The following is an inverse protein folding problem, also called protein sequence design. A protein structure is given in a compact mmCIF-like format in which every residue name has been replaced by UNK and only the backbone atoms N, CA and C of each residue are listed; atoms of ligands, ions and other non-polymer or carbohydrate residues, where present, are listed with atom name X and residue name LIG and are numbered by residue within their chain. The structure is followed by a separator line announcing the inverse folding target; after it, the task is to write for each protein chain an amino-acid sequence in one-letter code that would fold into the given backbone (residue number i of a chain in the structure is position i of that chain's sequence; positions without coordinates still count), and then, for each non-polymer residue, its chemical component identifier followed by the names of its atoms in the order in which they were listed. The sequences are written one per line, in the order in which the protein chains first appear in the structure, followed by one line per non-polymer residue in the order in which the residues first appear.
data_IF_645702534027
#
_entry.id   IF_645702534027
#
_cell.length_a   1.000
_cell.length_b   1.000
_cell.length_c   1.000
_cell.angle_alpha   90.00
_cell.angle_beta   90.00
_cell.angle_gamma   90.00
#
_symmetry.space_group_name_H-M   'P 1'
#
loop_
_entity.id
_entity.type
_entity.pdbx_description
1 polymer ?
#
# COMPACT_ATOMS: atom_id res chain seq x y z
N UNK A 1 16.50 -35.46 -2.70
CA UNK A 1 16.44 -34.54 -4.20
C UNK A 1 15.28 -33.79 -4.02
N UNK A 2 15.16 -32.49 -4.40
CA UNK A 2 14.54 -31.68 -4.48
C UNK A 2 13.35 -31.09 -5.50
N UNK A 3 11.80 -30.88 -5.11
CA UNK A 3 10.97 -31.10 -5.93
C UNK A 3 10.12 -29.34 -5.74
N UNK A 4 10.30 -28.81 -6.85
CA UNK A 4 9.27 -27.60 -6.80
C UNK A 4 8.31 -27.41 -7.94
N UNK A 5 7.21 -26.45 -7.24
CA UNK A 5 6.30 -26.17 -7.60
C UNK A 5 6.26 -24.64 -7.89
N UNK A 6 6.03 -23.98 -9.06
CA UNK A 6 5.54 -22.44 -9.47
C UNK A 6 4.65 -22.06 -10.00
N UNK A 7 3.63 -21.14 -9.38
CA UNK A 7 3.09 -20.57 -9.36
C UNK A 7 3.12 -19.09 -10.14
N UNK A 8 2.73 -19.28 -11.67
CA UNK A 8 2.55 -18.12 -12.55
C UNK A 8 1.08 -17.80 -13.28
N UNK A 9 0.70 -16.50 -13.32
CA UNK A 9 -0.72 -16.19 -13.62
C UNK A 9 -1.03 -16.00 -15.34
N UNK A 10 0.16 -15.71 -16.36
CA UNK A 10 0.46 -16.11 -16.98
C UNK A 10 1.50 -16.45 -17.97
N UNK A 11 1.72 -16.78 -18.95
CA UNK A 11 2.90 -17.02 -19.83
C UNK A 11 3.85 -18.34 -18.97
N UNK A 12 3.03 -19.68 -18.51
CA UNK A 12 3.58 -20.45 -18.23
C UNK A 12 5.02 -21.08 -19.29
N UNK A 13 4.39 -21.13 -20.14
CA UNK A 13 5.04 -21.92 -21.38
C UNK A 13 6.47 -21.33 -21.44
N UNK A 14 6.44 -19.76 -21.81
CA UNK A 14 7.49 -18.96 -22.06
C UNK A 14 8.77 -19.04 -20.57
N UNK A 15 8.10 -19.44 -19.30
CA UNK A 15 8.88 -19.37 -18.07
C UNK A 15 9.16 -20.49 -18.08
N UNK A 16 8.69 -21.70 -18.38
CA UNK A 16 9.23 -23.01 -18.71
C UNK A 16 10.30 -23.32 -19.46
N UNK A 17 10.06 -22.86 -21.12
CA UNK A 17 10.94 -22.82 -21.70
C UNK A 17 12.29 -21.70 -21.39
N UNK A 18 12.63 -21.14 -20.87
CA UNK A 18 13.08 -20.31 -20.49
C UNK A 18 14.26 -20.86 -18.89
N UNK A 19 13.57 -21.17 -18.35
CA UNK A 19 14.36 -22.38 -17.14
C UNK A 19 14.57 -23.81 -18.14
N UNK A 20 14.05 -24.27 -19.15
CA UNK A 20 14.41 -25.63 -19.72
C UNK A 20 15.90 -25.53 -19.97
N UNK A 21 16.86 -24.08 -20.26
CA UNK A 21 17.81 -24.19 -20.67
C UNK A 21 18.78 -24.98 -19.58
N UNK A 22 18.49 -24.88 -18.25
CA UNK A 22 19.52 -24.97 -17.20
C UNK A 22 18.92 -26.34 -16.46
N UNK A 23 17.71 -26.09 -16.21
CA UNK A 23 16.78 -27.22 -15.49
C UNK A 23 15.50 -28.17 -16.02
N UNK A 24 15.28 -29.16 -15.46
CA UNK A 24 14.38 -30.18 -15.96
C UNK A 24 13.05 -29.56 -15.45
N UNK A 25 11.83 -28.65 -16.35
CA UNK A 25 11.12 -28.22 -16.35
C UNK A 25 9.59 -28.67 -17.53
N UNK A 26 8.61 -28.39 -16.72
CA UNK A 26 7.34 -28.55 -17.63
C UNK A 26 6.55 -27.79 -16.88
N UNK A 27 5.68 -27.25 -18.05
CA UNK A 27 4.22 -26.22 -17.46
C UNK A 27 2.69 -27.19 -17.49
N UNK A 28 1.84 -26.32 -16.77
CA UNK A 28 0.53 -26.69 -16.76
C UNK A 28 -0.38 -25.57 -16.24
N UNK A 29 -1.42 -25.56 -17.76
CA UNK A 29 -2.39 -24.83 -17.48
C UNK A 29 -3.86 -25.14 -18.17
N UNK A 30 -4.69 -24.52 -17.99
CA UNK A 30 -6.22 -25.17 -18.77
C UNK A 30 -6.16 -25.13 -20.06
N UNK A 31 -5.04 -24.67 -20.93
CA UNK A 31 -5.16 -24.25 -22.31
C UNK A 31 -4.57 -25.88 -22.62
N UNK A 32 -3.82 -26.63 -22.31
CA UNK A 32 -3.53 -27.97 -22.39
C UNK A 32 -4.59 -28.95 -22.15
N UNK A 33 -5.01 -29.82 -23.25
CA UNK A 33 -5.82 -31.20 -23.61
C UNK A 33 -5.80 -31.73 -22.05
N UNK A 34 -6.78 -33.08 -21.61
CA UNK A 34 -6.78 -33.06 -20.71
C UNK A 34 -5.53 -34.59 -20.99
N UNK A 35 -5.49 -35.12 -21.56
CA UNK A 35 -4.43 -35.83 -22.06
C UNK A 35 -3.01 -35.28 -21.56
N UNK A 36 -3.01 -34.35 -22.50
CA UNK A 36 -1.35 -33.50 -21.67
C UNK A 36 -1.64 -33.31 -20.75
N UNK A 37 -2.43 -32.69 -19.71
CA UNK A 37 -2.22 -32.68 -18.35
C UNK A 37 -2.03 -33.56 -17.56
N UNK A 38 -2.85 -34.59 -17.92
CA UNK A 38 -2.49 -36.00 -16.96
C UNK A 38 -1.16 -36.63 -17.40
N UNK A 39 -0.60 -36.80 -18.70
CA UNK A 39 1.16 -37.25 -19.00
C UNK A 39 2.11 -36.35 -18.13
N UNK A 40 1.48 -34.90 -18.37
CA UNK A 40 2.36 -33.70 -17.51
C UNK A 40 2.85 -34.12 -15.88
N UNK A 41 1.43 -34.22 -15.42
CA UNK A 41 1.17 -34.62 -14.12
C UNK A 41 1.84 -35.79 -13.25
N UNK A 42 1.97 -37.27 -14.20
CA UNK A 42 2.12 -38.61 -14.08
C UNK A 42 4.26 -38.45 -14.31
N UNK A 43 4.41 -38.20 -15.51
CA UNK A 43 5.71 -37.27 -15.42
C UNK A 43 6.70 -36.22 -13.96
N UNK A 44 5.81 -35.75 -13.87
CA UNK A 44 6.32 -34.46 -12.43
C UNK A 44 6.11 -35.69 -11.25
N UNK A 45 4.73 -36.64 -11.29
CA UNK A 45 5.02 -37.88 -9.68
C UNK A 45 5.95 -38.24 -9.94
N UNK A 46 6.75 -38.85 -11.06
CA UNK A 46 7.49 -39.91 -11.32
C UNK A 46 8.84 -39.40 -11.17
N UNK A 47 9.15 -38.33 -11.36
CA UNK A 47 10.30 -37.22 -10.79
C UNK A 47 11.13 -36.58 -12.58
N UNK A 48 10.38 -36.84 -13.20
CA UNK A 48 11.34 -36.72 -14.66
C UNK A 48 11.12 -35.34 -14.84
N UNK A 49 10.41 -34.31 -14.07
CA UNK A 49 10.61 -32.93 -14.31
C UNK A 49 10.47 -32.64 -12.70
N UNK A 50 11.73 -32.12 -12.30
CA UNK A 50 11.75 -30.95 -11.27
C UNK A 50 11.32 -29.93 -10.75
N UNK A 51 10.59 -29.59 -11.99
CA UNK A 51 9.84 -27.82 -11.84
C UNK A 51 8.49 -28.22 -12.46
N UNK A 52 7.71 -27.85 -11.82
CA UNK A 52 6.10 -27.79 -12.71
C UNK A 52 5.63 -26.37 -12.61
N UNK A 53 6.21 -25.65 -13.66
CA UNK A 53 5.11 -23.74 -13.93
C UNK A 53 3.84 -24.07 -14.06
N UNK A 54 2.99 -23.59 -13.60
CA UNK A 54 1.87 -23.87 -13.43
C UNK A 54 0.98 -22.68 -12.62
N UNK A 55 -0.50 -22.14 -13.85
CA UNK A 55 -1.01 -21.53 -13.49
C UNK A 55 -2.63 -22.37 -12.19
N UNK A 56 -2.93 -21.36 -11.56
CA UNK A 56 -4.16 -22.21 -10.85
C UNK A 56 -4.55 -23.25 -11.05
N UNK A 57 -4.86 -23.44 -12.43
CA UNK A 57 -5.19 -24.77 -13.15
C UNK A 57 -5.02 -26.30 -12.20
N UNK A 58 -3.57 -25.92 -11.70
CA UNK A 58 -2.94 -27.07 -11.33
C UNK A 58 -3.53 -27.29 -9.79
N UNK A 59 -4.07 -27.32 -9.33
CA UNK A 59 -4.92 -27.14 -8.10
C UNK A 59 -5.50 -28.68 -7.92
N UNK A 60 -6.28 -28.96 -8.19
CA UNK A 60 -7.56 -30.30 -8.36
C UNK A 60 -6.91 -31.39 -8.35
N UNK A 61 -6.77 -32.54 -7.24
CA UNK A 61 -6.15 -33.66 -7.21
C UNK A 61 -4.54 -34.21 -7.42
N UNK A 62 -3.65 -32.78 -7.05
CA UNK A 62 -2.14 -33.19 -6.97
C UNK A 62 -2.01 -33.46 -5.70
N UNK A 63 -1.20 -34.77 -5.76
CA UNK A 63 -0.67 -35.13 -4.16
C UNK A 63 0.60 -36.05 -4.10
N UNK A 64 1.48 -34.97 -4.31
CA UNK A 64 2.90 -35.32 -4.33
C UNK A 64 3.62 -34.86 -3.19
N UNK A 65 3.63 -36.00 -2.12
CA UNK A 65 4.02 -35.32 -0.72
C UNK A 65 5.21 -34.83 -0.25
N UNK A 66 5.74 -34.81 -1.08
CA UNK A 66 7.43 -34.58 -1.11
C UNK A 66 7.63 -33.29 -2.02
N UNK A 67 7.05 -32.63 -2.43
CA UNK A 67 7.65 -31.09 -2.62
C UNK A 67 8.00 -30.11 -1.94
N UNK A 68 9.07 -29.45 -2.12
CA UNK A 68 9.67 -29.09 -0.77
C UNK A 68 10.05 -27.34 -1.75
N UNK A 69 9.51 -27.20 -2.63
CA UNK A 69 9.18 -25.07 -2.92
C UNK A 69 8.13 -25.29 -3.31
N UNK A 70 7.31 -24.22 -2.79
CA UNK A 70 5.90 -23.97 -3.66
C UNK A 70 6.76 -22.29 -4.11
N UNK A 71 6.78 -21.51 -5.27
CA UNK A 71 7.26 -20.22 -5.55
C UNK A 71 5.96 -19.53 -6.22
N UNK A 72 5.80 -18.40 -5.65
CA UNK A 72 4.43 -17.89 -6.32
C UNK A 72 5.41 -16.56 -7.07
N UNK A 73 5.50 -16.79 -8.69
CA UNK A 73 6.02 -15.61 -9.26
C UNK A 73 5.24 -14.39 -9.40
N UNK A 74 4.09 -14.97 -9.63
CA UNK A 74 3.09 -13.71 -9.91
C UNK A 74 2.05 -13.91 -8.28
N UNK A 75 1.91 -12.58 -8.09
CA UNK A 75 0.88 -12.29 -6.90
C UNK A 75 -0.10 -12.80 -6.85
N UNK A 76 -0.62 -13.60 -5.86
CA UNK A 76 -1.97 -14.30 -5.57
C UNK A 76 -3.03 -13.51 -5.78
N UNK A 77 -4.32 -14.06 -5.98
CA UNK A 77 -5.12 -13.38 -5.53
C UNK A 77 -6.56 -13.03 -4.56
N UNK A 78 -5.89 -13.81 -3.47
CA UNK A 78 -6.80 -14.04 -2.18
C UNK A 78 -5.55 -14.69 -1.23
N UNK A 79 -5.63 -14.22 -0.03
CA UNK A 79 -5.25 -15.40 0.90
C UNK A 79 -5.72 -16.97 1.05
N UNK A 80 -6.84 -17.03 0.46
CA UNK A 80 -7.13 -18.91 0.56
C UNK A 80 -6.29 -19.19 -0.28
N UNK A 81 -6.38 -18.42 -1.34
CA UNK A 81 -5.62 -19.33 -3.10
C UNK A 81 -4.06 -18.88 -2.60
N UNK A 82 -3.55 -18.35 -1.79
CA UNK A 82 -2.23 -18.74 -1.50
C UNK A 82 -2.48 -20.14 -0.01
N UNK A 83 -3.01 -19.80 0.41
CA UNK A 83 -2.63 -20.55 1.55
C UNK A 83 -2.74 -22.11 0.65
N UNK A 84 -4.16 -22.38 -0.01
CA UNK A 84 -4.43 -23.20 -0.64
C UNK A 84 -3.41 -23.71 -1.95
N UNK A 85 -2.62 -23.66 -2.50
CA UNK A 85 -1.32 -23.38 -3.40
C UNK A 85 -0.02 -23.15 -2.46
N UNK A 86 0.04 -22.98 -1.22
CA UNK A 86 1.50 -23.26 -1.02
C UNK A 86 1.08 -24.31 0.45
N UNK A 87 -0.18 -24.78 0.46
CA UNK A 87 0.00 -26.01 1.48
C UNK A 87 0.14 -27.43 0.77
N UNK A 88 0.76 -26.97 -1.33
CA UNK A 88 1.14 -27.85 -1.57
C UNK A 88 2.22 -28.77 -1.11
N UNK A 89 3.26 -27.95 -0.04
CA UNK A 89 5.02 -28.00 0.00
C UNK A 89 4.70 -28.84 1.18
N UNK A 90 5.55 -29.79 1.48
CA UNK A 90 5.76 -30.48 2.76
C UNK A 90 4.55 -32.06 3.12
N UNK A 91 3.81 -31.62 2.48
CA UNK A 91 2.89 -32.86 3.16
C UNK A 91 3.49 -34.53 3.71
N UNK A 92 4.75 -34.55 3.08
CA UNK A 92 5.61 -35.56 4.01
C UNK A 92 5.75 -35.26 5.37
N UNK A 93 5.38 -33.80 5.69
CA UNK A 93 5.65 -33.22 7.01
C UNK A 93 7.59 -33.10 7.05
N UNK A 94 8.03 -33.03 5.99
CA UNK A 94 9.43 -33.00 6.45
C UNK A 94 9.61 -31.01 5.77
N UNK A 95 9.95 -30.28 6.12
CA UNK A 95 10.85 -28.97 5.67
C UNK A 95 10.60 -28.69 4.42
N UNK A 96 9.52 -27.49 4.11
CA UNK A 96 9.36 -27.16 3.06
C UNK A 96 9.36 -26.01 3.13
N UNK A 97 9.83 -25.00 1.72
CA UNK A 97 10.17 -23.24 1.72
C UNK A 97 8.81 -23.00 0.74
N UNK A 98 8.29 -21.97 1.23
CA UNK A 98 7.20 -21.39 0.29
C UNK A 98 7.36 -19.71 0.11
N UNK A 99 7.85 -19.69 -1.17
CA UNK A 99 8.31 -18.12 -1.47
C UNK A 99 7.61 -16.84 -2.51
N UNK A 100 7.21 -15.77 -1.83
CA UNK A 100 5.98 -14.81 -2.76
C UNK A 100 7.11 -13.79 -3.66
N UNK A 101 6.97 -13.95 -4.73
CA UNK A 101 7.27 -12.60 -5.12
C UNK A 101 6.66 -11.15 -5.29
N UNK A 102 7.07 -10.20 -4.56
CA UNK A 102 6.17 -9.28 -4.31
C UNK A 102 6.63 -7.61 -5.10
N UNK A 103 5.67 -7.50 -6.32
CA UNK A 103 5.18 -6.24 -6.78
C UNK A 103 4.05 -4.77 -6.28
N UNK A 104 4.43 -4.21 -5.47
CA UNK A 104 2.66 -3.35 -5.99
C UNK A 104 2.37 -3.26 -7.22
N UNK A 105 3.08 -3.12 -8.02
CA UNK A 105 2.51 -2.73 -9.14
C UNK A 105 1.64 -4.31 -10.28
N UNK A 106 2.14 -5.33 -9.18
CA UNK A 106 1.32 -6.56 -10.26
C UNK A 106 -0.16 -6.48 -9.79
N UNK A 107 -0.54 -5.73 -9.12
CA UNK A 107 -2.23 -5.32 -8.83
C UNK A 107 -2.34 -5.18 -9.50
N UNK A 108 -1.95 -4.20 -10.88
CA UNK A 108 -2.87 -3.23 -11.37
C UNK A 108 -3.41 -4.56 -13.04
N UNK A 109 -1.93 -5.53 -13.15
CA UNK A 109 -3.35 -6.32 -13.99
C UNK A 109 -4.14 -7.50 -13.14
N UNK A 110 -4.09 -7.62 -12.42
CA UNK A 110 -5.42 -8.13 -11.44
C UNK A 110 -6.36 -7.29 -11.88
N UNK A 111 -6.45 -6.46 -11.02
CA UNK A 111 -7.34 -5.32 -11.14
C UNK A 111 -8.20 -4.85 -12.57
N UNK A 112 -7.12 -5.14 -13.36
CA UNK A 112 -7.86 -4.99 -15.02
C UNK A 112 -8.71 -6.56 -15.31
N UNK A 113 -8.00 -7.57 -14.68
CA UNK A 113 -9.00 -8.79 -15.10
C UNK A 113 -10.19 -8.93 -14.13
N UNK A 114 -9.86 -8.52 -13.00
CA UNK A 114 -11.28 -8.61 -12.26
C UNK A 114 -12.26 -7.21 -12.66
N UNK A 115 -11.76 -6.45 -13.59
CA UNK A 115 -13.06 -5.36 -14.17
C UNK A 115 -13.50 -6.10 -15.20
N UNK A 116 -12.54 -6.40 -16.30
CA UNK A 116 -12.92 -7.20 -17.44
C UNK A 116 -13.99 -8.23 -17.35
N UNK A 117 -14.10 -8.92 -16.06
CA UNK A 117 -14.92 -9.81 -16.09
C UNK A 117 -16.78 -9.34 -16.52
N UNK A 118 -16.81 -9.36 -16.96
CA UNK A 118 -18.47 -9.15 -17.82
C UNK A 118 -19.59 -9.96 -16.96
N UNK A 119 -19.14 -10.94 -16.19
CA UNK A 119 -20.11 -11.84 -15.83
C UNK A 119 -20.13 -11.36 -13.96
N UNK A 120 -19.28 -10.99 -13.54
CA UNK A 120 -19.11 -10.68 -11.86
C UNK A 120 -20.48 -9.42 -12.15
N UNK A 121 -20.75 -9.45 -11.01
CA UNK A 121 -21.70 -8.09 -10.14
C UNK A 121 -20.41 -7.31 -9.52
N UNK A 122 -21.35 -6.36 -9.95
CA UNK A 122 -20.38 -5.11 -8.71
C UNK A 122 -19.83 -5.33 -7.10
N UNK A 123 -20.36 -5.76 -6.79
CA UNK A 123 -20.38 -6.47 -5.61
C UNK A 123 -19.31 -7.59 -5.63
N UNK A 124 -19.42 -9.01 -6.08
CA UNK A 124 -18.50 -9.49 -6.77
C UNK A 124 -16.91 -8.91 -6.76
N UNK A 125 -17.01 -8.11 -7.64
CA UNK A 125 -15.90 -7.03 -8.09
C UNK A 125 -15.36 -6.70 -7.19
N UNK A 126 -16.34 -5.97 -6.03
CA UNK A 126 -15.69 -5.50 -4.88
C UNK A 126 -15.01 -6.51 -3.83
N UNK A 127 -15.52 -7.65 -3.81
CA UNK A 127 -15.20 -8.45 -3.18
C UNK A 127 -14.04 -9.37 -3.99
N UNK A 128 -13.38 -9.39 -4.62
CA UNK A 128 -11.91 -9.45 -5.02
C UNK A 128 -10.97 -8.55 -5.03
N UNK A 129 -11.45 -7.33 -4.86
CA UNK A 129 -10.30 -6.36 -4.78
C UNK A 129 -10.68 -6.42 -3.41
N UNK A 130 -11.27 -6.46 -2.53
CA UNK A 130 -10.96 -6.81 -1.31
C UNK A 130 -10.19 -8.22 -0.68
N UNK A 131 -10.21 -9.01 -1.46
CA UNK A 131 -9.22 -9.98 -1.13
C UNK A 131 -7.81 -10.02 -1.63
N UNK A 132 -8.04 -9.25 -2.94
CA UNK A 132 -6.45 -8.77 -3.23
C UNK A 132 -6.01 -7.79 -2.50
N UNK A 133 -6.37 -6.65 -1.61
CA UNK A 133 -5.83 -6.22 -0.51
C UNK A 133 -5.49 -6.88 0.22
N UNK A 134 -6.31 -7.58 0.83
CA UNK A 134 -5.60 -8.32 2.05
C UNK A 134 -4.31 -9.44 1.71
N UNK A 135 -3.83 -9.52 0.52
CA UNK A 135 -2.85 -10.24 -0.12
C UNK A 135 -1.84 -9.04 0.19
N UNK A 136 -1.88 -7.82 -0.64
CA UNK A 136 -1.11 -6.73 -0.45
C UNK A 136 -0.67 -6.41 0.77
N UNK A 137 -1.57 -6.59 2.19
CA UNK A 137 -1.71 -5.89 3.08
C UNK A 137 -0.33 -7.03 4.13
N UNK A 138 -0.63 -8.32 3.45
CA UNK A 138 0.10 -9.50 3.79
C UNK A 138 1.33 -9.46 3.36
N UNK A 139 1.48 -8.90 1.83
CA UNK A 139 2.74 -8.88 1.13
C UNK A 139 3.51 -7.61 2.38
N UNK A 140 3.06 -6.49 2.34
CA UNK A 140 3.62 -5.16 2.94
C UNK A 140 3.81 -5.02 4.38
N UNK A 141 3.07 -5.79 5.61
CA UNK A 141 3.89 -6.15 6.37
C UNK A 141 4.75 -6.87 6.63
N UNK A 142 6.00 -6.07 7.50
CA UNK A 142 7.23 -6.95 7.76
C UNK A 142 7.42 -6.95 9.24
N UNK A 143 6.63 -6.98 10.06
CA UNK A 143 7.07 -7.09 11.69
C UNK A 143 6.09 -8.14 12.15
N UNK A 144 5.10 -8.61 11.65
CA UNK A 144 4.00 -10.15 12.35
C UNK A 144 4.10 -10.92 11.82
N UNK A 145 4.77 -12.11 12.51
CA UNK A 145 4.82 -13.69 12.39
C UNK A 145 3.67 -13.47 11.06
N UNK A 146 4.19 -14.57 9.79
CA UNK A 146 3.67 -14.92 8.75
C UNK A 146 2.19 -15.44 8.86
N UNK A 147 2.90 -16.57 9.16
CA UNK A 147 1.13 -17.46 10.09
C UNK A 147 0.44 -16.86 11.00
N UNK A 148 0.82 -16.07 11.96
CA UNK A 148 0.35 -15.24 12.54
C UNK A 148 -1.34 -14.70 11.31
N UNK A 149 -0.41 -13.84 11.03
CA UNK A 149 -1.62 -13.43 9.75
C UNK A 149 -2.09 -14.03 8.27
N UNK A 150 -1.97 -15.21 8.49
CA UNK A 150 -2.58 -16.27 7.63
C UNK A 150 -3.69 -17.06 8.59
N UNK A 151 -3.35 -16.96 9.72
CA UNK A 151 -4.35 -17.92 10.70
C UNK A 151 -5.31 -16.89 10.92
N UNK A 152 -4.79 -15.77 11.53
CA UNK A 152 -6.01 -14.94 11.68
C UNK A 152 -6.88 -14.74 10.46
N UNK A 153 -6.53 -14.52 9.45
CA UNK A 153 -7.40 -14.16 8.28
C UNK A 153 -8.52 -15.39 8.03
N UNK A 154 -8.18 -16.68 8.75
CA UNK A 154 -9.16 -17.53 8.79
C UNK A 154 -9.73 -17.68 10.19
N UNK A 155 -9.56 -16.59 10.98
CA UNK A 155 -10.83 -16.27 12.45
C UNK A 155 -10.01 -17.28 13.52
N UNK A 156 -8.25 -17.71 13.46
CA UNK A 156 -7.88 -18.40 14.20
C UNK A 156 -6.64 -17.73 14.94
N UNK A 157 -6.68 -18.00 15.97
CA UNK A 157 -5.45 -17.36 16.64
C UNK A 157 -4.06 -18.10 16.66
N UNK A 158 -3.01 -17.38 16.88
CA UNK A 158 -1.73 -18.07 16.53
C UNK A 158 -0.77 -17.50 17.60
N UNK A 159 -0.20 -18.24 18.51
CA UNK A 159 0.51 -17.26 18.58
C UNK A 159 2.03 -17.52 18.29
N UNK A 160 2.35 -15.98 17.97
CA UNK A 160 3.60 -16.12 17.11
C UNK A 160 4.90 -16.65 17.56
N UNK A 161 5.11 -16.82 18.99
CA UNK A 161 6.45 -17.36 19.85
C UNK A 161 6.56 -19.14 18.92
N UNK A 162 5.82 -19.99 18.99
CA UNK A 162 5.55 -20.81 18.00
C UNK A 162 5.80 -20.95 16.54
N UNK A 163 5.97 -20.40 16.12
CA UNK A 163 6.46 -19.65 14.57
C UNK A 163 7.96 -20.53 14.58
N UNK A 164 8.86 -20.42 16.08
CA UNK A 164 10.16 -20.52 16.08
C UNK A 164 11.36 -20.45 14.67
N UNK A 165 10.97 -18.92 14.42
CA UNK A 165 11.73 -18.42 13.32
C UNK A 165 11.65 -18.80 11.87
N UNK A 166 10.33 -19.76 11.67
CA UNK A 166 10.43 -19.99 10.26
C UNK A 166 9.82 -19.14 9.49
N UNK A 167 9.63 -18.46 9.37
CA UNK A 167 9.06 -17.26 8.70
C UNK A 167 10.01 -15.97 8.60
N UNK A 168 9.98 -15.07 7.32
CA UNK A 168 11.37 -14.07 6.76
C UNK A 168 11.24 -12.97 8.27
N UNK A 169 9.71 -12.68 8.79
CA UNK A 169 9.69 -11.34 9.23
C UNK A 169 9.94 -12.21 11.04
N UNK A 170 10.06 -13.48 11.63
CA UNK A 170 10.46 -13.76 12.60
C UNK A 170 11.72 -14.16 12.52
N UNK A 171 11.91 -14.48 11.63
CA UNK A 171 13.72 -14.41 11.51
C UNK A 171 14.81 -13.18 11.46
N UNK A 172 13.84 -11.80 11.24
CA UNK A 172 14.12 -10.46 10.73
C UNK A 172 14.43 -10.23 12.57
N UNK A 173 15.61 -10.02 13.22
CA UNK A 173 15.83 -9.45 14.78
C UNK A 173 15.81 -8.60 15.10
N UNK A 174 16.15 -6.97 13.61
CA UNK A 174 15.80 -6.04 13.82
C UNK A 174 14.77 -5.22 14.65
N UNK A 175 15.50 -4.51 16.13
CA UNK A 175 14.65 -3.86 16.60
C UNK A 175 13.90 -2.70 15.59
N UNK A 176 12.06 -3.14 15.79
CA UNK A 176 11.70 -1.74 15.26
C UNK A 176 10.86 -1.13 16.43
N UNK A 177 10.52 0.25 15.63
CA UNK A 177 9.25 1.50 16.62
C UNK A 177 8.37 1.72 15.51
N UNK A 178 7.50 2.08 15.85
CA UNK A 178 6.21 2.35 15.61
C UNK A 178 5.92 3.77 15.55
N UNK A 179 6.28 4.69 14.37
CA UNK A 179 6.48 6.05 14.22
C UNK A 179 4.68 6.23 13.60
N UNK A 180 4.47 7.69 14.17
CA UNK A 180 2.88 8.33 13.69
C UNK A 180 3.46 9.12 12.96
N UNK A 181 2.81 9.02 11.23
CA UNK A 181 3.04 9.98 10.52
C UNK A 181 1.23 10.56 9.99
N UNK A 182 0.53 10.50 10.90
CA UNK A 182 -0.71 11.09 10.26
C UNK A 182 -0.51 12.48 9.92
N UNK A 183 0.66 13.51 10.47
CA UNK A 183 0.38 15.00 10.08
C UNK A 183 0.69 14.97 8.59
N UNK A 184 1.76 13.68 8.40
CA UNK A 184 2.43 13.66 6.97
C UNK A 184 0.93 13.28 5.81
N UNK A 185 0.01 12.30 6.40
CA UNK A 185 -1.24 11.69 5.66
C UNK A 185 -2.17 12.50 5.67
N UNK A 186 -2.18 13.55 6.52
CA UNK A 186 -3.23 14.63 6.35
C UNK A 186 -2.83 15.82 5.68
N UNK A 187 -1.49 15.80 5.48
CA UNK A 187 -1.00 17.25 4.44
C UNK A 187 -1.18 16.60 3.09
N UNK A 188 -0.77 14.97 2.60
CA UNK A 188 -0.84 14.49 1.38
C UNK A 188 -2.07 14.42 1.50
N UNK A 189 -3.45 13.92 2.25
CA UNK A 189 -4.58 13.97 2.02
C UNK A 189 -5.21 15.37 1.21
N UNK A 190 -4.77 16.89 1.42
CA UNK A 190 -5.08 17.91 1.41
C UNK A 190 -4.51 18.41 0.13
N UNK A 191 -3.48 17.93 -0.85
CA UNK A 191 -3.30 17.72 -1.77
C UNK A 191 -3.60 17.03 -2.63
N UNK A 192 -4.35 15.85 -2.38
CA UNK A 192 -4.82 14.81 -3.10
C UNK A 192 -6.05 15.44 -3.56
N UNK A 193 -7.34 16.02 -2.31
CA UNK A 193 -8.38 16.40 -2.11
C UNK A 193 -8.83 17.36 -3.12
N UNK A 194 -7.77 18.03 -3.94
CA UNK A 194 -7.87 19.01 -4.73
C UNK A 194 -7.56 18.50 -6.25
N UNK A 195 -6.66 17.67 -6.08
CA UNK A 195 -5.75 17.80 -7.34
C UNK A 195 -5.47 15.95 -8.34
N UNK A 196 -5.89 16.22 -8.97
CA UNK A 196 -5.53 14.55 -9.79
C UNK A 196 -4.33 14.17 -10.23
N UNK A 197 -3.37 13.61 -9.44
CA UNK A 197 -1.74 13.31 -9.30
C UNK A 197 -2.13 11.78 -9.44
N UNK A 198 -0.93 11.28 -9.65
CA UNK A 198 -0.51 9.80 -9.94
C UNK A 198 0.49 9.84 -8.86
N UNK A 199 0.25 8.41 -7.87
CA UNK A 199 1.16 8.17 -7.26
C UNK A 199 3.02 8.76 -7.13
N UNK A 200 3.07 9.11 -7.91
CA UNK A 200 4.44 9.45 -8.27
C UNK A 200 4.27 11.01 -8.23
N UNK A 201 3.51 11.76 -9.06
CA UNK A 201 3.41 13.05 -8.90
C UNK A 201 3.23 13.65 -7.80
N UNK A 202 2.45 12.79 -6.81
CA UNK A 202 1.80 12.94 -5.04
C UNK A 202 3.05 13.39 -4.24
N UNK A 203 4.44 12.22 -4.76
CA UNK A 203 5.14 12.24 -4.02
C UNK A 203 6.33 13.22 -4.62
N UNK A 204 6.38 14.06 -5.64
CA UNK A 204 7.11 14.97 -6.46
C UNK A 204 6.43 15.81 -6.11
N UNK A 205 5.12 16.32 -6.07
CA UNK A 205 5.00 18.22 -5.32
C UNK A 205 4.57 17.97 -3.55
N UNK A 206 4.77 16.61 -3.23
CA UNK A 206 5.17 17.04 -1.42
C UNK A 206 6.30 16.98 -1.12
N UNK A 207 7.54 16.54 -2.03
CA UNK A 207 8.99 16.94 -1.90
C UNK A 207 9.29 18.04 -2.18
N UNK A 208 8.78 18.49 -3.03
CA UNK A 208 8.45 19.74 -3.80
C UNK A 208 9.80 19.67 -5.18
N UNK A 209 9.71 18.24 -5.43
CA UNK A 209 10.57 18.26 -6.56
C UNK A 209 9.55 17.84 -8.15
N UNK A 210 10.13 18.08 -8.65
CA UNK A 210 9.61 17.61 -10.93
C UNK A 210 8.92 18.98 -10.94
N UNK A 211 8.52 19.17 -11.90
CA UNK A 211 7.93 19.73 -12.80
C UNK A 211 6.42 20.36 -12.81
N UNK A 212 5.54 19.37 -12.10
CA UNK A 212 4.17 20.02 -12.09
C UNK A 212 3.64 20.72 -10.60
N UNK A 213 3.76 22.00 -10.66
CA UNK A 213 3.48 22.50 -9.58
C UNK A 213 1.90 22.53 -9.40
N UNK A 214 1.35 22.50 -8.14
CA UNK A 214 0.44 22.13 -7.15
C UNK A 214 0.16 23.78 -6.39
N UNK A 215 -0.81 24.82 -6.73
CA UNK A 215 -0.84 25.61 -5.66
C UNK A 215 -1.61 24.88 -3.92
N UNK A 216 -0.77 24.59 -3.05
CA UNK A 216 -1.17 24.15 -1.66
C UNK A 216 0.08 24.01 -0.65
N UNK A 217 -0.42 24.67 0.20
CA UNK A 217 0.61 25.39 1.16
C UNK A 217 1.22 23.90 1.70
N UNK A 218 1.21 22.55 1.52
CA UNK A 218 1.50 21.62 1.94
C UNK A 218 2.66 21.04 0.90
N UNK A 219 2.91 21.66 -0.82
CA UNK A 219 3.63 21.32 -1.32
C UNK A 219 4.81 21.72 -0.79
N UNK A 220 6.27 21.05 -1.26
CA UNK A 220 7.76 20.99 -0.68
C UNK A 220 8.29 20.60 0.73
N UNK A 221 6.84 20.60 1.86
CA UNK A 221 6.90 20.52 3.15
C UNK A 221 8.04 19.04 3.46
N UNK A 222 7.74 18.12 2.23
CA UNK A 222 8.17 16.92 2.00
C UNK A 222 9.64 16.58 2.03
N UNK A 223 10.15 18.04 1.82
CA UNK A 223 12.02 17.51 0.78
C UNK A 223 12.76 16.90 1.60
N UNK A 224 12.38 16.90 2.90
CA UNK A 224 13.65 15.82 4.35
C UNK A 224 12.97 14.41 4.25
N UNK A 225 11.77 14.20 3.94
CA UNK A 225 11.44 12.78 3.56
C UNK A 225 11.89 12.13 2.64
N UNK A 226 12.52 10.70 2.49
CA UNK A 226 12.93 9.95 2.02
C UNK A 226 11.83 9.94 0.85
N UNK A 227 12.09 9.49 -0.28
CA UNK A 227 10.84 9.25 -1.74
C UNK A 227 10.17 8.19 -1.16
N UNK A 228 11.33 6.94 -0.45
CA UNK A 228 10.60 5.50 -0.19
C UNK A 228 9.31 5.34 0.81
N UNK A 229 9.93 6.55 1.96
CA UNK A 229 8.72 6.19 3.25
C UNK A 229 7.49 7.14 2.34
N UNK A 230 7.72 8.05 1.93
CA UNK A 230 6.45 8.84 1.31
C UNK A 230 5.31 8.36 0.49
N UNK A 231 6.17 6.87 -0.29
CA UNK A 231 5.43 6.22 -1.10
C UNK A 231 5.33 5.22 -0.32
N UNK A 232 5.22 4.77 0.72
CA UNK A 232 5.07 3.64 1.77
C UNK A 232 3.80 4.10 2.33
N UNK A 233 3.40 5.55 3.32
CA UNK A 233 2.59 6.33 3.71
C UNK A 233 1.26 6.00 2.60
N UNK A 234 1.91 6.65 1.66
CA UNK A 234 0.96 7.05 0.44
C UNK A 234 -0.01 5.25 -0.09
N UNK A 235 1.25 4.56 -0.19
CA UNK A 235 0.30 3.09 -0.05
C UNK A 235 -0.36 2.47 0.84
N UNK A 236 0.09 2.65 2.18
CA UNK A 236 -0.55 2.37 3.25
C UNK A 236 -2.18 3.09 3.49
N UNK A 237 -1.92 4.88 3.05
CA UNK A 237 -3.59 5.39 2.72
C UNK A 237 -4.34 5.31 1.56
N UNK A 238 -3.80 4.23 0.71
CA UNK A 238 -4.32 3.35 -0.40
C UNK A 238 -5.27 2.42 0.04
N UNK A 239 -4.38 1.67 1.15
CA UNK A 239 -4.89 0.01 2.21
C UNK A 239 -5.81 0.88 2.68
N UNK A 240 -5.69 1.66 3.70
CA UNK A 240 -6.74 1.71 4.87
C UNK A 240 -8.10 3.09 4.23
N UNK A 241 -8.05 3.24 3.01
CA UNK A 241 -8.83 3.44 1.96
C UNK A 241 -9.58 5.11 2.26
N UNK A 242 -8.31 5.51 3.08
CA UNK A 242 -8.26 6.91 2.90
C UNK A 242 -7.71 7.74 1.52
N UNK A 243 -7.43 7.23 0.79
CA UNK A 243 -7.29 7.36 -0.88
C UNK A 243 -7.49 6.45 -1.13
N UNK A 244 -8.20 6.54 -3.14
CA UNK A 244 -8.54 5.49 -3.99
C UNK A 244 -7.32 5.82 -5.18
N UNK A 245 -6.81 5.02 -5.24
CA UNK A 245 -6.56 4.94 -7.13
C UNK A 245 -7.65 4.36 -8.08
N UNK A 246 -7.82 5.81 -9.14
CA UNK A 246 -8.74 5.84 -10.37
C UNK A 246 -8.04 5.69 -10.90
N UNK A 247 -8.12 3.90 -12.33
CA UNK A 247 -7.88 4.64 -13.55
C UNK A 247 -9.21 5.22 -14.60
N UNK A 248 -8.52 6.02 -15.19
CA UNK A 248 -9.04 6.37 -16.73
C UNK A 248 -8.75 6.39 -17.88
N UNK A 249 -9.37 5.75 -18.51
CA UNK A 249 -8.56 5.47 -20.09
C UNK A 249 -9.09 6.73 -21.06
N UNK A 250 -7.63 7.50 -21.01
CA UNK A 250 -7.90 8.92 -22.38
C UNK A 250 -7.13 8.70 -23.29
N UNK A 251 -7.65 8.50 -24.43
CA UNK A 251 -6.79 8.46 -25.71
C UNK A 251 -6.33 7.25 -26.11
N UNK A 252 -7.29 5.99 -25.30
CA UNK A 252 -6.47 4.15 -25.26
C UNK A 252 -4.81 4.13 -24.33
N UNK A 253 -5.08 4.97 -23.53
CA UNK A 253 -3.78 5.32 -22.93
C UNK A 253 -4.56 4.77 -21.30
N UNK A 254 -4.43 3.87 -20.32
CA UNK A 254 -4.72 4.02 -18.82
C UNK A 254 -3.67 5.20 -18.31
N UNK A 255 -4.63 6.19 -17.72
CA UNK A 255 -4.04 7.01 -16.56
C UNK A 255 -4.85 6.74 -15.28
N UNK A 256 -3.63 6.30 -14.12
CA UNK A 256 -4.30 6.36 -12.71
C UNK A 256 -3.81 7.38 -11.85
N UNK A 257 -4.71 7.91 -11.51
CA UNK A 257 -4.43 9.11 -10.42
C UNK A 257 -5.23 8.79 -9.06
N UNK A 258 -4.90 9.37 -7.99
CA UNK A 258 -5.60 9.39 -6.44
C UNK A 258 -6.48 10.29 -6.44
N UNK A 259 -7.58 9.69 -5.35
CA UNK A 259 -9.05 10.21 -5.09
C UNK A 259 -8.88 10.40 -3.74
N UNK A 260 -9.05 11.76 -3.47
CA UNK A 260 -9.73 11.47 -1.83
C UNK A 260 -10.90 10.80 -1.16
N UNK A 261 -11.32 9.81 -0.57
CA UNK A 261 -12.43 9.52 0.02
C UNK A 261 -12.47 10.13 1.40
N UNK A 262 -14.06 11.38 1.41
CA UNK A 262 -14.71 12.11 1.79
C UNK A 262 -14.85 11.42 3.41
N UNK A 263 -14.96 10.28 3.86
CA UNK A 263 -15.55 9.54 4.77
C UNK A 263 -14.76 9.04 6.00
N UNK A 264 -13.35 9.62 5.67
CA UNK A 264 -12.56 8.67 6.38
C UNK A 264 -11.57 9.95 7.67
N UNK A 265 -12.17 10.56 8.25
CA UNK A 265 -11.48 11.36 9.79
C UNK A 265 -11.45 10.29 9.96
N UNK A 266 -10.05 10.41 10.37
CA UNK A 266 -9.17 9.45 11.15
C UNK A 266 -7.99 8.85 10.88
N UNK A 267 -6.98 9.78 10.12
CA UNK A 267 -6.00 9.16 9.98
C UNK A 267 -4.90 8.60 11.19
N UNK A 268 -4.72 7.43 11.50
CA UNK A 268 -4.07 6.90 12.42
C UNK A 268 -2.72 6.14 11.23
N UNK A 269 -1.81 6.69 10.70
CA UNK A 269 -0.82 6.56 9.85
C UNK A 269 0.37 6.17 10.95
N UNK A 270 0.36 5.02 10.96
CA UNK A 270 1.65 4.65 11.50
C UNK A 270 2.65 3.78 10.78
N UNK A 271 3.56 3.88 10.88
CA UNK A 271 4.92 3.15 10.13
C UNK A 271 5.90 2.43 10.67
N UNK A 272 6.24 1.50 10.73
CA UNK A 272 7.50 0.70 11.12
C UNK A 272 8.83 1.07 10.91
N UNK A 273 9.53 1.27 11.80
CA UNK A 273 11.15 2.04 11.23
C UNK A 273 11.98 0.89 11.84
N UNK A 274 13.22 0.73 11.41
CA UNK A 274 14.33 -0.04 12.14
C UNK A 274 14.69 1.26 13.45
N UNK A 275 15.12 0.43 14.09
CA UNK A 275 15.73 1.70 15.63
C UNK A 275 16.93 2.58 15.04
N UNK A 276 17.57 1.89 14.24
CA UNK A 276 18.32 2.71 13.60
C UNK A 276 18.24 4.09 12.88
N UNK A 277 17.37 4.27 12.34
CA UNK A 277 17.34 5.32 11.62
C UNK A 277 16.02 6.52 12.81
N UNK A 278 15.73 6.02 13.64
CA UNK A 278 15.03 7.07 14.65
C UNK A 278 16.29 7.96 15.45
N UNK A 279 17.49 6.95 15.46
CA UNK A 279 18.31 7.53 16.28
C UNK A 279 19.04 8.94 15.30
N UNK A 280 18.49 8.98 14.34
CA UNK A 280 19.25 9.99 13.42
C UNK A 280 18.18 11.16 13.19
N UNK A 281 16.94 10.72 13.28
CA UNK A 281 16.19 11.57 13.25
C UNK A 281 15.63 12.22 14.92
N UNK A 282 15.87 12.34 15.89
CA UNK A 282 15.63 12.93 16.68
C UNK A 282 15.76 14.62 17.34
N UNK A 283 14.84 15.20 16.28
CA UNK A 283 15.10 16.33 17.03
C UNK A 283 13.48 16.33 17.20
N UNK A 284 13.07 16.86 18.08
CA UNK A 284 11.97 16.78 18.98
C UNK A 284 10.71 17.93 18.50
N UNK A 285 9.87 17.62 17.67
CA UNK A 285 8.73 18.72 17.38
C UNK A 285 8.02 19.00 18.70
N UNK A 286 8.42 20.51 19.18
CA UNK A 286 8.20 21.15 20.25
C UNK A 286 6.68 21.46 20.22
N UNK A 287 5.76 21.22 21.42
CA UNK A 287 4.68 21.25 21.68
C UNK A 287 4.19 22.61 21.69
N UNK A 288 4.07 23.31 20.50
CA UNK A 288 3.22 24.69 20.03
C UNK A 288 1.99 24.76 21.34
N UNK A 289 2.69 25.16 22.50
CA UNK A 289 1.12 25.89 23.53
C UNK A 289 0.43 27.00 22.60
N UNK A 290 -0.72 26.58 22.44
CA UNK A 290 -1.71 27.71 22.39
C UNK A 290 -1.27 29.04 23.35
N UNK A 291 -0.57 29.73 23.18
CA UNK A 291 -0.86 30.69 24.27
C UNK A 291 -1.64 31.76 24.02
N UNK A 292 -3.24 31.17 24.89
CA UNK A 292 -4.05 32.00 25.56
C UNK A 292 -3.97 32.38 26.42
N UNK A 293 -3.38 33.49 26.87
CA UNK A 293 -3.70 34.62 27.97
C UNK A 293 -3.05 35.59 27.08
N UNK A 294 -3.93 36.72 26.77
CA UNK A 294 -4.31 38.34 27.01
C UNK A 294 -5.25 39.04 26.40
N UNK A 295 -6.78 38.30 27.32
CA UNK A 295 -7.89 38.66 27.63
C UNK A 295 -7.77 38.32 29.11
N UNK A 296 -7.34 39.49 29.97
CA UNK A 296 -8.18 39.98 31.38
C UNK A 296 -7.30 40.55 32.11
N UNK A 297 -7.47 41.97 31.90
CA UNK A 297 -6.91 43.10 32.79
C UNK A 297 -7.97 44.20 32.15
N UNK A 298 -8.49 44.95 33.22
CA UNK A 298 -9.34 46.21 33.21
C UNK A 298 -10.38 45.94 32.95
N UNK A 299 -11.28 44.87 34.32
CA UNK A 299 -12.68 45.75 34.87
C UNK A 299 -12.42 45.14 36.46
N UNK A 300 -12.38 46.35 37.22
CA UNK A 300 -12.68 46.81 38.27
C UNK A 300 -11.88 48.28 38.49
N UNK A 301 -12.51 49.18 38.47
CA UNK A 301 -12.90 50.21 39.90
C UNK A 301 -13.36 51.33 39.34
N UNK A 302 -14.94 51.15 39.73
CA UNK A 302 -15.48 52.20 39.91
C UNK A 302 -15.61 53.15 40.83
N UNK A 303 -15.76 54.46 40.81
CA UNK A 303 -16.30 55.26 41.26
C UNK A 303 -15.03 56.27 41.95
N UNK A 304 -14.34 57.12 41.88
CA UNK A 304 -14.98 58.13 42.39
C UNK A 304 -14.36 59.85 41.62
N UNK A 305 -15.18 60.73 41.36
CA UNK A 305 -14.53 62.38 41.61
C UNK A 305 -14.67 62.57 39.76
N UNK A 306 -16.16 63.43 39.64
CA UNK A 306 -15.90 64.75 38.91
C UNK A 306 -14.47 65.98 38.46
N UNK A 307 -14.45 66.06 37.19
CA UNK A 307 -14.94 67.53 36.91
C UNK A 307 -14.36 67.50 35.56
N UNK A 308 -15.12 68.70 34.81
CA UNK A 308 -14.71 69.69 33.20
C UNK A 308 -13.76 68.79 33.01
N UNK A 309 -13.79 69.14 31.73
CA UNK A 309 -13.54 70.45 31.32
C UNK A 309 -13.18 70.12 29.11
N UNK A 310 -14.16 71.28 28.27
CA UNK A 310 -14.45 71.16 27.55
C UNK A 310 -13.29 71.82 26.24
N UNK A 311 -13.57 71.41 25.10
CA UNK A 311 -13.08 72.12 23.87
C UNK A 311 -11.28 71.95 23.22
N UNK A 312 -10.95 71.58 21.78
CA UNK A 312 -11.45 72.50 20.69
C UNK A 312 -10.15 71.53 19.74
N UNK A 313 -10.39 71.21 18.40
CA UNK A 313 -10.39 72.56 17.10
C UNK A 313 -10.81 71.96 16.03
N UNK A 314 -11.65 72.77 15.44
CA UNK A 314 -12.18 72.39 13.63
C UNK A 314 -10.72 72.84 12.69
N UNK A 315 -11.00 72.07 11.16
CA UNK A 315 -10.22 73.00 10.01
C UNK A 315 -8.64 72.47 10.12
N UNK A 316 -8.55 71.97 8.84
CA UNK A 316 -8.55 72.28 7.60
C UNK A 316 -9.14 71.54 6.31
N UNK A 317 -9.86 72.02 5.61
CA UNK A 317 -11.10 71.65 4.34
C UNK A 317 -9.94 71.09 2.95
N UNK A 318 -10.15 70.68 2.03
CA UNK A 318 -10.01 70.89 1.25
C UNK A 318 -8.51 70.05 0.29
N UNK A 319 -8.35 69.18 -0.84
CA UNK A 319 -8.75 69.01 -2.23
C UNK A 319 -8.08 67.98 -2.88
N UNK A 320 -8.55 67.12 -3.68
CA UNK A 320 -9.22 67.31 -4.58
C UNK A 320 -9.70 65.79 -5.10
N UNK A 321 -10.65 65.71 -5.96
CA UNK A 321 -11.75 64.39 -6.52
C UNK A 321 -11.41 64.32 -7.74
N UNK A 322 -11.33 63.69 -8.40
CA UNK A 322 -12.06 63.15 -9.91
C UNK A 322 -10.95 62.70 -10.68
N UNK A 323 -11.41 60.84 -11.06
CA UNK A 323 -12.60 60.76 -12.34
C UNK A 323 -11.62 60.85 -13.95
N UNK A 324 -11.48 59.70 -14.45
CA UNK A 324 -11.54 59.62 -15.79
C UNK A 324 -12.10 58.43 -16.46
N UNK A 325 -12.90 58.26 -16.48
CA UNK A 325 -12.94 56.63 -17.36
C UNK A 325 -13.02 57.33 -19.34
N UNK A 326 -12.88 56.03 -20.35
CA UNK A 326 -12.94 56.35 -21.76
C UNK A 326 -11.74 57.22 -22.68
N UNK A 327 -10.91 56.30 -23.01
CA UNK A 327 -11.31 55.47 -24.82
C UNK A 327 -10.92 54.41 -24.66
#
# INVERSE_FOLDING_TARGET
MWNYLLYIKKECEMISEKLNKNLKTAFYHAGLSKKERNAVQQLWNQDKFKIIVATIAFGMGIDKKDVRFVIHYSLPKSLEGYYQETGRAGRDGKESICILYYNYGDKHKINYMINLNHQSTKEQKQRQKDELRDVINFCENKNDCRRKLILKYFDEDFDSTNCKKTCDNCTNTQKTVLVNYTTVANELSSIVRYNKLSLHQLIDVYRGTGNKKVDNVYAGRGNNIKKTLIERIIKKMIIKGYIEEKTESKGGFPWTYLIYRKNVDLLDIEEVHKNEIVAKNKEPIEKNKINTDKKLAIKNSTNSGKTDITKKIKVVKKKTLKLTKKK
#
